data_IF_494647071609
#
_entry.id   IF_494647071609
#
_cell.length_a   1.000
_cell.length_b   1.000
_cell.length_c   1.000
_cell.angle_alpha   90.00
_cell.angle_beta   90.00
_cell.angle_gamma   90.00
#
_symmetry.space_group_name_H-M   'P 1'
#
loop_
_entity.id
_entity.type
_entity.pdbx_description
1 polymer ?
#
# COMPACT_ATOMS: atom_id res chain seq x y z
N UNK A 1 45.25 52.60 -1.41
CA UNK A 1 43.95 52.14 -0.72
C UNK A 1 43.88 51.34 -1.24
N UNK A 2 43.22 49.78 -0.81
CA UNK A 2 42.05 49.12 -1.12
C UNK A 2 40.85 49.37 -0.69
N UNK A 3 39.82 50.08 -1.19
CA UNK A 3 38.50 49.95 -0.88
C UNK A 3 38.35 48.38 -0.86
N UNK A 4 37.78 48.00 0.52
CA UNK A 4 36.97 46.97 0.67
C UNK A 4 35.58 47.40 0.25
N UNK A 5 34.83 46.04 -0.26
CA UNK A 5 33.76 45.97 -0.73
C UNK A 5 32.55 45.93 0.45
N UNK A 6 31.52 46.23 0.28
CA UNK A 6 30.46 46.30 1.34
C UNK A 6 29.37 45.23 1.18
N UNK A 7 29.38 43.99 2.24
CA UNK A 7 28.27 43.14 1.88
C UNK A 7 27.22 43.71 2.21
N UNK A 8 26.58 43.89 1.13
CA UNK A 8 25.08 44.33 1.05
C UNK A 8 24.37 43.22 2.18
N UNK A 9 24.26 42.02 1.26
CA UNK A 9 23.41 41.13 2.28
C UNK A 9 23.23 41.00 3.39
N UNK A 10 24.45 41.61 3.88
CA UNK A 10 24.61 41.62 5.84
C UNK A 10 24.23 43.16 5.92
N UNK A 11 24.41 44.03 5.74
CA UNK A 11 24.70 45.67 5.40
C UNK A 11 23.34 46.29 5.66
N UNK A 12 22.45 45.97 4.01
CA UNK A 12 21.11 46.49 4.12
C UNK A 12 20.01 46.09 4.53
N UNK A 13 18.86 46.85 4.99
CA UNK A 13 17.42 46.03 4.93
C UNK A 13 16.75 45.84 4.08
N UNK A 14 16.96 46.23 2.56
CA UNK A 14 16.41 46.33 1.59
C UNK A 14 16.86 44.76 0.70
N UNK A 15 17.12 43.98 1.88
CA UNK A 15 17.60 42.49 1.71
C UNK A 15 17.05 41.66 0.39
N UNK A 16 16.48 41.76 -0.76
CA UNK A 16 15.70 40.65 -1.74
C UNK A 16 14.58 39.93 -1.03
N UNK A 17 13.50 39.60 -1.94
CA UNK A 17 12.27 38.89 -1.35
C UNK A 17 12.66 37.79 -0.11
N UNK A 18 11.56 37.82 0.77
CA UNK A 18 11.63 36.46 1.59
C UNK A 18 11.83 35.08 0.71
N UNK A 19 11.81 34.67 -0.03
CA UNK A 19 11.50 33.72 -1.14
C UNK A 19 13.13 34.08 -1.78
N UNK A 20 13.35 35.01 -1.60
CA UNK A 20 15.20 34.73 -2.71
C UNK A 20 16.39 35.22 -1.86
N UNK A 21 17.58 34.29 -2.72
CA UNK A 21 18.74 34.86 -2.31
C UNK A 21 19.54 35.74 -2.18
N UNK A 22 20.27 36.11 -1.38
CA UNK A 22 21.02 37.24 -1.61
C UNK A 22 22.71 37.26 -1.78
N UNK A 23 23.12 37.20 -3.11
CA UNK A 23 24.52 37.36 -3.03
C UNK A 23 25.26 38.48 -3.30
N UNK A 24 26.25 38.86 -2.63
CA UNK A 24 27.29 40.10 -2.90
C UNK A 24 28.37 39.61 -4.26
N UNK A 25 28.33 40.90 -4.43
CA UNK A 25 28.93 41.08 -5.82
C UNK A 25 30.02 41.95 -5.57
N UNK A 26 31.39 42.49 -6.32
CA UNK A 26 31.74 44.03 -6.27
C UNK A 26 31.02 44.91 -6.56
N UNK A 27 30.46 46.03 -5.96
CA UNK A 27 30.00 47.42 -5.85
C UNK A 27 28.63 47.04 -5.77
N UNK A 28 27.61 45.69 -5.82
CA UNK A 28 26.15 45.92 -5.83
C UNK A 28 25.90 44.12 -5.09
N UNK A 29 24.77 43.72 -5.09
CA UNK A 29 24.36 42.34 -5.06
C UNK A 29 23.25 42.54 -6.07
N UNK A 30 23.03 40.82 -6.27
CA UNK A 30 21.98 40.27 -6.62
C UNK A 30 20.89 39.44 -6.19
N UNK A 31 19.75 39.51 -6.13
CA UNK A 31 18.83 39.05 -5.88
C UNK A 31 18.36 37.50 -6.69
N UNK A 32 17.80 36.79 -6.35
CA UNK A 32 17.46 35.44 -6.92
C UNK A 32 16.41 34.46 -6.27
N UNK A 33 15.45 33.99 -6.83
CA UNK A 33 14.02 33.89 -6.02
C UNK A 33 14.79 31.86 -5.56
N UNK A 34 14.07 32.01 -4.21
CA UNK A 34 15.07 30.30 -4.09
C UNK A 34 14.12 29.52 -4.89
N UNK A 35 14.82 27.99 -4.94
CA UNK A 35 13.87 27.14 -5.72
C UNK A 35 13.01 26.60 -5.29
N UNK A 36 11.51 26.55 -6.54
CA UNK A 36 10.40 26.67 -6.26
C UNK A 36 9.91 27.93 -6.07
N UNK A 37 10.25 28.94 -6.88
CA UNK A 37 9.89 30.14 -6.59
C UNK A 37 10.43 30.49 -8.02
N UNK A 38 9.73 31.59 -8.59
CA UNK A 38 9.94 32.64 -9.97
C UNK A 38 9.76 34.02 -9.49
N UNK A 39 10.16 34.56 -10.57
CA UNK A 39 10.62 36.33 -10.07
C UNK A 39 11.36 36.63 -10.49
N UNK A 40 11.90 37.97 -9.84
CA UNK A 40 13.32 39.19 -10.12
C UNK A 40 14.26 39.16 -9.11
N UNK A 41 13.83 38.21 -8.20
CA UNK A 41 14.38 38.38 -6.41
C UNK A 41 13.96 38.83 -5.60
N UNK A 42 13.36 40.27 -6.05
CA UNK A 42 12.79 41.15 -4.79
C UNK A 42 11.14 41.20 -4.87
N UNK A 43 10.52 40.74 -5.90
CA UNK A 43 9.07 39.84 -5.92
C UNK A 43 9.42 38.37 -6.60
N UNK A 44 8.96 37.35 -5.39
CA UNK A 44 9.24 35.51 -6.16
C UNK A 44 7.78 35.22 -5.85
N UNK A 45 7.30 34.97 -6.23
CA UNK A 45 5.78 34.21 -6.39
C UNK A 45 6.18 32.75 -6.23
N UNK A 46 5.74 32.11 -5.32
CA UNK A 46 5.25 30.35 -5.62
C UNK A 46 4.85 29.61 -7.34
N UNK A 47 5.62 28.82 -6.97
CA UNK A 47 5.50 27.91 -8.79
C UNK A 47 4.47 27.04 -8.51
N UNK A 48 3.61 26.98 -9.14
CA UNK A 48 2.68 25.93 -8.78
C UNK A 48 2.97 24.50 -10.13
N UNK A 49 3.47 24.15 -9.31
CA UNK A 49 4.12 22.69 -10.65
C UNK A 49 2.76 21.45 -10.54
N UNK A 50 1.71 21.62 -9.91
CA UNK A 50 0.93 21.00 -10.21
C UNK A 50 -0.75 21.75 -11.41
N UNK A 51 -0.07 23.46 -11.72
CA UNK A 51 -0.97 23.96 -12.44
C UNK A 51 -0.69 23.33 -14.24
N UNK A 52 -1.90 23.03 -14.18
CA UNK A 52 -1.98 23.14 -15.97
C UNK A 52 -1.60 23.90 -16.97
N UNK A 53 -1.63 25.50 -16.82
CA UNK A 53 -1.09 26.19 -17.07
C UNK A 53 0.23 25.85 -17.89
N UNK A 54 1.05 24.99 -17.13
CA UNK A 54 2.33 24.63 -17.80
C UNK A 54 2.56 23.94 -19.40
N UNK A 55 3.29 24.44 -19.75
CA UNK A 55 3.39 23.42 -20.97
C UNK A 55 4.24 22.62 -21.37
N UNK A 56 4.85 22.42 -19.88
CA UNK A 56 5.82 21.28 -19.43
C UNK A 56 5.01 20.61 -18.17
N UNK A 57 5.21 19.49 -17.87
CA UNK A 57 4.63 19.19 -16.50
C UNK A 57 5.82 18.91 -15.78
N UNK A 58 5.69 19.80 -14.38
CA UNK A 58 6.53 20.27 -13.55
C UNK A 58 6.80 19.54 -12.30
N UNK A 59 6.29 18.39 -12.24
CA UNK A 59 5.84 17.61 -10.90
C UNK A 59 6.16 16.05 -11.56
N UNK A 60 6.69 15.53 -10.81
CA UNK A 60 7.58 13.86 -10.50
C UNK A 60 6.24 13.02 -9.90
N UNK A 61 5.04 13.58 -9.62
CA UNK A 61 3.51 12.39 -9.40
C UNK A 61 3.75 11.37 -10.39
N UNK A 62 3.53 10.28 -9.63
CA UNK A 62 3.12 9.45 -10.55
C UNK A 62 1.70 9.20 -11.28
N UNK A 63 1.28 8.91 -12.55
CA UNK A 63 -0.21 9.39 -12.86
C UNK A 63 -1.04 8.28 -12.03
N UNK A 64 -1.11 7.68 -11.04
CA UNK A 64 -2.27 7.26 -10.14
C UNK A 64 -1.86 8.27 -8.75
N UNK A 65 -1.21 9.59 -8.62
CA UNK A 65 -1.48 10.26 -7.97
C UNK A 65 -1.74 11.54 -8.13
N UNK A 66 -2.54 12.33 -7.00
CA UNK A 66 -2.58 13.87 -7.29
C UNK A 66 -1.87 14.55 -6.59
N UNK A 67 -1.51 15.82 -7.68
CA UNK A 67 -0.65 17.08 -7.29
C UNK A 67 -1.26 17.94 -5.98
N UNK A 68 -0.63 18.22 -4.97
CA UNK A 68 -1.28 19.22 -3.98
C UNK A 68 0.04 20.09 -4.12
N UNK A 69 0.02 21.50 -4.49
CA UNK A 69 0.81 22.24 -4.59
C UNK A 69 0.78 23.27 -3.53
N UNK A 70 2.32 23.57 -2.58
CA UNK A 70 2.34 24.35 -1.26
C UNK A 70 3.23 25.12 -1.03
N UNK A 71 3.92 26.19 -0.84
CA UNK A 71 4.86 26.88 -0.76
C UNK A 71 6.02 26.65 -1.07
N UNK A 72 6.99 26.41 -2.28
CA UNK A 72 8.07 26.31 -2.38
C UNK A 72 8.45 24.54 -3.08
N UNK A 73 7.35 24.16 -3.35
CA UNK A 73 7.18 22.71 -3.75
C UNK A 73 5.50 22.21 -3.65
N UNK A 74 5.70 20.96 -3.91
CA UNK A 74 4.64 19.80 -3.93
C UNK A 74 4.73 18.81 -3.18
N UNK A 75 3.49 18.63 -3.28
CA UNK A 75 2.70 16.89 -2.27
C UNK A 75 2.56 16.18 -3.65
N UNK A 76 2.89 15.01 -3.40
CA UNK A 76 1.91 13.88 -4.29
C UNK A 76 1.37 12.69 -3.41
N UNK A 77 0.11 12.81 -3.59
CA UNK A 77 -0.44 12.11 -2.95
C UNK A 77 -1.20 10.97 -3.90
N UNK A 78 -1.06 9.16 -3.54
CA UNK A 78 -1.67 8.17 -4.19
C UNK A 78 -3.60 8.25 -4.38
N UNK A 79 -3.71 8.61 -5.68
CA UNK A 79 -5.30 8.56 -5.45
C UNK A 79 -5.79 7.17 -4.78
N UNK A 80 -7.42 7.39 -4.39
CA UNK A 80 -8.01 6.12 -3.89
C UNK A 80 -7.90 5.02 -4.59
N UNK A 81 -7.76 4.12 -4.15
CA UNK A 81 -7.64 2.46 -4.91
C UNK A 81 -5.52 2.44 -4.79
N UNK A 82 -5.23 3.35 -4.41
CA UNK A 82 -3.46 3.20 -5.17
C UNK A 82 -2.70 3.44 -3.28
N UNK A 83 -1.60 3.10 -2.85
CA UNK A 83 -0.60 3.24 -2.31
C UNK A 83 0.36 2.95 -2.57
N UNK A 84 1.39 4.11 -1.84
CA UNK A 84 2.69 4.31 -2.15
C UNK A 84 3.42 5.96 -1.85
N UNK A 85 4.31 6.10 -1.75
CA UNK A 85 4.62 7.58 -1.60
C UNK A 85 4.36 9.16 -2.32
N UNK A 86 3.55 8.75 -3.02
CA UNK A 86 2.70 9.55 -4.35
C UNK A 86 3.36 9.70 -5.39
N UNK A 87 4.47 9.51 -5.51
CA UNK A 87 5.97 9.27 -6.81
C UNK A 87 5.58 7.91 -7.37
N UNK A 88 5.34 7.02 -6.39
CA UNK A 88 5.44 5.56 -7.48
C UNK A 88 4.14 5.02 -6.47
N UNK A 89 2.63 4.70 -6.98
CA UNK A 89 1.50 4.22 -6.62
C UNK A 89 1.60 3.00 -7.42
N UNK A 90 0.97 1.94 -6.68
CA UNK A 90 0.71 0.52 -6.81
C UNK A 90 -0.70 0.63 -6.41
N UNK A 91 -1.83 -0.63 -6.62
CA UNK A 91 -3.18 -0.76 -6.78
C UNK A 91 -2.93 -1.74 -5.23
N UNK A 92 -4.04 -1.00 -4.69
CA UNK A 92 -3.72 -1.54 -3.60
C UNK A 92 -4.64 -3.19 -3.16
N UNK A 93 -4.47 -3.76 -2.74
CA UNK A 93 -5.09 -5.27 -3.07
C UNK A 93 -6.09 -5.13 -2.28
N UNK A 94 -6.89 -4.30 -0.89
CA UNK A 94 -7.61 -3.98 -0.21
C UNK A 94 -8.87 -3.38 -1.03
N UNK A 95 -8.23 -3.11 -2.37
CA UNK A 95 -10.02 -2.51 -3.34
C UNK A 95 -10.09 -3.80 -4.69
N UNK A 96 -8.66 -4.81 -4.70
CA UNK A 96 -8.93 -5.48 -5.87
C UNK A 96 -8.26 -7.26 -5.89
N UNK A 97 -9.47 -7.91 -4.99
CA UNK A 97 -9.83 -9.10 -4.82
C UNK A 97 -10.79 -9.94 -5.33
N UNK A 98 -10.44 -11.25 -5.29
CA UNK A 98 -11.80 -11.90 -5.66
C UNK A 98 -12.91 -12.41 -4.22
N UNK A 99 -14.13 -12.94 -4.75
CA UNK A 99 -14.73 -13.35 -3.05
C UNK A 99 -14.86 -14.75 -3.44
N UNK A 100 -14.47 -15.24 -2.01
CA UNK A 100 -15.10 -16.46 -1.34
C UNK A 100 -16.29 -16.63 -0.84
N UNK A 101 -17.30 -16.97 -1.33
CA UNK A 101 -18.39 -17.23 -0.68
C UNK A 101 -19.09 -18.44 -0.36
N UNK A 102 -18.72 -19.26 -0.60
CA UNK A 102 -19.71 -20.46 -1.00
C UNK A 102 -19.97 -21.09 0.59
N UNK A 103 -21.08 -21.68 0.75
CA UNK A 103 -21.06 -21.77 2.47
C UNK A 103 -20.19 -23.14 3.06
N UNK A 104 -19.79 -23.88 1.92
CA UNK A 104 -18.94 -25.18 2.07
C UNK A 104 -17.57 -24.75 2.38
N UNK A 105 -17.18 -23.37 2.48
CA UNK A 105 -16.16 -23.11 2.88
C UNK A 105 -15.69 -22.73 4.83
N UNK A 106 -17.20 -22.69 5.18
CA UNK A 106 -17.30 -22.28 6.43
C UNK A 106 -16.70 -23.65 6.82
N UNK A 107 -16.05 -23.32 8.09
CA UNK A 107 -15.22 -24.38 8.69
C UNK A 107 -15.92 -24.94 9.83
N UNK A 108 -17.22 -24.90 10.08
CA UNK A 108 -17.97 -25.57 10.65
C UNK A 108 -19.05 -26.46 9.59
N UNK A 109 -18.74 -26.59 8.41
CA UNK A 109 -19.56 -26.73 6.95
C UNK A 109 -18.98 -28.64 7.19
N UNK A 110 -19.84 -29.66 7.24
CA UNK A 110 -19.25 -30.88 7.55
C UNK A 110 -19.28 -31.53 5.85
N UNK A 111 -18.32 -32.09 5.90
CA UNK A 111 -18.04 -32.76 4.58
C UNK A 111 -18.28 -33.73 4.21
N UNK A 112 -19.32 -34.72 3.23
CA UNK A 112 -19.80 -35.72 3.33
C UNK A 112 -18.44 -36.60 2.62
N UNK A 113 -18.23 -37.99 3.02
CA UNK A 113 -17.38 -38.47 2.09
C UNK A 113 -17.74 -38.63 0.51
N UNK A 114 -16.59 -38.41 -0.26
CA UNK A 114 -16.72 -38.64 -1.56
C UNK A 114 -17.76 -37.24 -2.59
N UNK A 115 -17.87 -36.22 -1.53
CA UNK A 115 -18.19 -34.87 -1.44
C UNK A 115 -17.47 -33.46 -2.12
N UNK A 116 -15.99 -34.16 -1.43
CA UNK A 116 -15.11 -33.34 -1.55
C UNK A 116 -14.50 -32.34 -2.43
N UNK A 117 -14.60 -31.06 -2.43
CA UNK A 117 -13.74 -30.41 -3.42
C UNK A 117 -12.20 -29.50 -3.14
N UNK A 118 -11.73 -28.89 -3.84
CA UNK A 118 -10.34 -28.21 -3.70
C UNK A 118 -9.99 -26.92 -4.26
N UNK A 119 -8.94 -26.52 -3.78
CA UNK A 119 -8.58 -25.34 -4.31
C UNK A 119 -6.71 -25.24 -5.61
N UNK A 120 -6.65 -26.92 -5.57
CA UNK A 120 -5.77 -26.70 -6.54
C UNK A 120 -5.69 -26.23 -7.87
N UNK A 121 -7.21 -26.32 -8.13
CA UNK A 121 -7.18 -24.95 -9.47
C UNK A 121 -7.54 -23.73 -9.37
N UNK A 122 -7.57 -23.40 -7.67
CA UNK A 122 -7.80 -21.43 -7.77
C UNK A 122 -6.92 -21.00 -7.96
N UNK A 123 -6.98 -19.97 -8.76
CA UNK A 123 -5.78 -18.72 -9.35
C UNK A 123 -5.36 -18.33 -8.33
N UNK A 124 -3.80 -17.99 -8.65
CA UNK A 124 -3.08 -17.49 -7.22
C UNK A 124 -3.44 -15.89 -7.30
N UNK A 125 -4.04 -14.84 -5.93
CA UNK A 125 -4.11 -13.96 -6.02
C UNK A 125 -5.13 -13.55 -4.91
N UNK A 126 -5.31 -12.55 -4.68
CA UNK A 126 -5.99 -12.08 -3.34
C UNK A 126 -7.50 -12.24 -3.35
N UNK A 127 -7.77 -12.65 -2.35
CA UNK A 127 -9.52 -13.22 -1.93
C UNK A 127 -9.92 -12.33 -0.77
N UNK A 128 -10.79 -12.54 -0.63
CA UNK A 128 -11.80 -12.11 0.80
C UNK A 128 -12.96 -13.45 1.09
N UNK A 129 -12.70 -13.39 2.16
CA UNK A 129 -14.20 -14.86 2.20
C UNK A 129 -14.81 -13.60 2.92
N UNK A 130 -16.36 -14.31 2.62
CA UNK A 130 -17.30 -13.44 2.38
C UNK A 130 -18.95 -14.07 2.83
N UNK A 131 -19.79 -13.54 3.12
CA UNK A 131 -21.04 -14.09 2.98
C UNK A 131 -20.97 -15.76 3.85
N UNK A 132 -21.66 -16.43 3.66
CA UNK A 132 -21.33 -17.58 3.84
C UNK A 132 -20.32 -18.47 4.33
N UNK A 133 -19.17 -17.96 3.76
CA UNK A 133 -18.02 -18.73 4.04
C UNK A 133 -17.56 -18.20 5.18
N UNK A 134 -18.00 -16.82 5.48
CA UNK A 134 -17.42 -16.82 7.05
C UNK A 134 -16.69 -14.71 6.41
N UNK A 135 -15.73 -14.41 7.41
CA UNK A 135 -15.00 -12.67 7.25
C UNK A 135 -13.76 -13.17 7.19
N UNK A 136 -12.93 -13.97 7.79
CA UNK A 136 -11.61 -14.41 7.74
C UNK A 136 -11.28 -15.82 7.98
N UNK A 137 -10.16 -16.34 7.74
CA UNK A 137 -10.35 -17.43 7.72
C UNK A 137 -9.75 -17.72 9.41
N UNK A 138 -9.79 -18.95 10.20
CA UNK A 138 -9.49 -19.35 11.06
C UNK A 138 -8.29 -19.19 11.60
N UNK A 139 -8.14 -19.37 12.77
CA UNK A 139 -6.61 -18.98 13.60
C UNK A 139 -6.26 -20.46 14.08
N UNK A 140 -7.71 -21.28 14.38
CA UNK A 140 -7.28 -22.64 15.12
C UNK A 140 -7.58 -23.82 13.97
N UNK A 141 -6.89 -24.46 14.48
CA UNK A 141 -7.05 -26.22 13.85
C UNK A 141 -8.55 -26.60 13.40
N UNK A 142 -8.98 -26.62 12.08
CA UNK A 142 -9.94 -27.07 11.73
C UNK A 142 -9.72 -28.13 11.42
N UNK A 143 -10.89 -29.07 11.96
CA UNK A 143 -11.11 -30.73 11.86
C UNK A 143 -11.07 -31.33 10.70
N UNK A 144 -10.62 -32.45 10.22
CA UNK A 144 -10.55 -33.07 8.41
C UNK A 144 -12.27 -33.57 8.48
N UNK A 145 -12.57 -32.93 7.11
CA UNK A 145 -13.81 -33.56 6.41
C UNK A 145 -14.67 -32.21 6.76
N UNK A 146 -13.67 -30.83 6.81
CA UNK A 146 -14.39 -29.59 6.86
C UNK A 146 -14.68 -29.00 6.16
N UNK A 147 -15.87 -28.19 6.00
CA UNK A 147 -15.21 -26.40 4.63
C UNK A 147 -15.01 -27.32 3.27
N UNK A 148 -15.86 -28.65 2.73
CA UNK A 148 -15.48 -28.71 1.58
C UNK A 148 -14.77 -29.67 1.31
N UNK A 149 -13.74 -29.92 2.29
CA UNK A 149 -11.93 -30.47 2.07
C UNK A 149 -12.08 -31.53 2.71
N UNK A 150 -10.88 -32.58 2.35
CA UNK A 150 -10.67 -33.56 3.38
C UNK A 150 -9.47 -32.79 4.42
N UNK A 151 -8.27 -32.20 3.71
CA UNK A 151 -7.31 -31.23 4.46
C UNK A 151 -7.78 -29.98 4.46
N UNK A 152 -8.90 -29.38 5.70
CA UNK A 152 -8.58 -28.19 5.48
C UNK A 152 -7.63 -27.22 6.16
N UNK A 153 -7.53 -25.92 5.64
CA UNK A 153 -6.51 -24.82 5.66
C UNK A 153 -7.13 -23.91 6.90
N UNK A 154 -6.06 -23.70 7.84
CA UNK A 154 -5.84 -22.10 8.76
C UNK A 154 -5.12 -21.74 8.60
N UNK A 155 -5.08 -20.88 9.73
CA UNK A 155 -3.77 -19.70 9.45
C UNK A 155 -3.06 -20.17 10.94
N UNK A 156 -1.78 -20.55 10.59
CA UNK A 156 -0.98 -21.07 12.06
C UNK A 156 -0.23 -19.72 12.85
N UNK A 157 -1.44 -18.84 13.02
CA UNK A 157 -0.76 -17.41 13.63
C UNK A 157 -2.02 -16.48 13.68
N UNK A 158 -2.49 -15.54 14.61
CA UNK A 158 -3.33 -14.23 14.23
C UNK A 158 -2.93 -13.56 13.26
N UNK A 159 -4.28 -12.70 12.66
CA UNK A 159 -4.50 -11.90 11.65
C UNK A 159 -3.26 -11.06 11.95
N UNK A 160 -2.77 -9.92 10.90
CA UNK A 160 -2.28 -8.74 11.21
C UNK A 160 -3.56 -7.89 11.50
N UNK A 161 -2.83 -6.92 12.01
CA UNK A 161 -3.70 -5.42 12.40
C UNK A 161 -2.95 -4.08 11.39
N UNK A 162 -3.93 -3.30 11.37
CA UNK A 162 -3.66 -2.20 9.97
C UNK A 162 -2.72 -2.36 9.76
N UNK A 163 -2.25 -1.59 10.96
CA UNK A 163 -0.30 -0.64 11.16
C UNK A 163 0.86 -2.01 10.91
N UNK A 164 0.18 -3.41 10.32
CA UNK A 164 1.52 -4.33 9.81
C UNK A 164 1.44 -4.36 8.77
N UNK A 165 0.51 -3.89 7.92
CA UNK A 165 0.65 -3.70 6.01
C UNK A 165 0.40 -4.58 5.74
N UNK A 166 0.84 -5.01 4.74
CA UNK A 166 0.85 -6.76 3.82
C UNK A 166 2.24 -7.39 4.84
N UNK A 167 1.31 -8.65 5.90
CA UNK A 167 2.19 -9.24 6.61
C UNK A 167 2.28 -10.39 5.99
N UNK A 168 3.13 -11.45 5.53
CA UNK A 168 3.96 -12.64 5.51
C UNK A 168 3.11 -13.45 6.62
N UNK A 169 2.33 -14.64 6.06
CA UNK A 169 2.00 -15.36 7.46
C UNK A 169 1.79 -17.20 6.59
N UNK A 170 1.47 -18.11 7.59
CA UNK A 170 1.34 -19.33 6.92
C UNK A 170 0.04 -19.93 7.26
N UNK A 171 -0.42 -20.85 6.26
CA UNK A 171 -1.40 -21.51 6.15
C UNK A 171 -1.05 -23.21 6.23
N UNK A 172 -1.49 -23.81 7.35
CA UNK A 172 -1.65 -24.63 7.49
C UNK A 172 -2.76 -25.48 7.17
N UNK A 173 -2.21 -26.78 6.06
CA UNK A 173 -2.80 -27.95 6.09
C UNK A 173 -2.89 -28.92 7.28
N UNK A 174 -4.00 -29.64 7.23
CA UNK A 174 -3.89 -31.02 8.18
C UNK A 174 -3.38 -32.43 6.85
N UNK A 175 -3.54 -32.92 7.76
CA UNK A 175 -2.84 -34.66 6.84
C UNK A 175 -4.07 -36.00 7.60
N UNK A 176 -4.17 -37.12 7.00
CA UNK A 176 -4.82 -38.13 7.42
C UNK A 176 -4.68 -38.54 9.29
N UNK A 177 -3.60 -37.84 9.32
CA UNK A 177 -3.90 -38.82 10.93
C UNK A 177 -3.97 -37.51 12.26
N UNK A 178 -4.93 -36.07 11.62
CA UNK A 178 -5.39 -35.17 11.46
C UNK A 178 -3.89 -34.23 13.11
N UNK A 179 -3.32 -34.90 13.68
CA UNK A 179 -2.83 -34.02 14.49
C UNK A 179 -1.78 -32.86 14.33
N UNK A 180 -1.15 -32.98 12.89
CA UNK A 180 -0.31 -32.25 12.62
C UNK A 180 -0.12 -31.01 11.39
N UNK A 181 0.29 -29.82 11.43
CA UNK A 181 0.59 -29.20 10.19
C UNK A 181 1.70 -29.56 9.46
N UNK A 182 0.85 -29.98 8.42
CA UNK A 182 1.79 -30.87 6.95
C UNK A 182 2.27 -30.02 5.82
N UNK A 183 1.37 -29.59 5.00
CA UNK A 183 1.48 -29.08 4.55
C UNK A 183 1.17 -27.10 4.29
N UNK A 184 2.58 -26.47 4.84
CA UNK A 184 2.51 -25.29 4.71
C UNK A 184 2.47 -24.24 2.92
N UNK A 185 1.90 -23.35 3.15
CA UNK A 185 1.73 -22.65 2.60
C UNK A 185 2.02 -20.93 2.96
N UNK A 186 3.12 -19.94 2.70
CA UNK A 186 2.95 -18.74 3.10
C UNK A 186 2.66 -18.00 2.00
N UNK A 187 1.55 -16.87 2.72
CA UNK A 187 0.99 -16.19 2.10
C UNK A 187 0.85 -14.88 2.30
N UNK A 188 0.81 -13.90 1.92
CA UNK A 188 0.16 -12.15 2.21
C UNK A 188 -0.97 -12.49 2.70
N UNK A 189 -1.22 -11.70 3.94
CA UNK A 189 -2.75 -11.24 4.39
C UNK A 189 -2.27 -9.77 4.91
N UNK A 190 -3.25 -9.02 4.49
CA UNK A 190 -3.42 -7.50 4.88
C UNK A 190 -4.85 -7.47 5.36
N UNK A 191 -4.68 -6.37 6.61
CA UNK A 191 -5.90 -5.86 7.03
C UNK A 191 -6.37 -4.66 6.66
N UNK A 192 -7.62 -4.60 5.99
CA UNK A 192 -7.74 -3.50 5.54
C UNK A 192 -8.79 -2.83 6.33
N UNK A 193 -8.69 -2.86 7.12
CA UNK A 193 -9.56 -2.11 8.43
C UNK A 193 -10.32 -2.85 8.91
N UNK A 194 -11.67 -3.16 7.80
CA UNK A 194 -12.83 -4.20 8.60
C UNK A 194 -12.80 -5.00 7.97
N UNK A 195 -12.01 -5.45 7.06
CA UNK A 195 -12.34 -7.15 6.90
C UNK A 195 -10.49 -7.20 6.35
N UNK A 196 -10.32 -8.81 6.20
CA UNK A 196 -9.10 -8.96 5.98
C UNK A 196 -9.15 -9.76 3.89
N UNK A 197 -7.52 -9.30 3.58
CA UNK A 197 -7.88 -10.33 2.14
C UNK A 197 -6.46 -11.28 2.32
N UNK A 198 -6.31 -12.32 1.65
CA UNK A 198 -5.20 -13.36 1.44
C UNK A 198 -5.14 -13.36 0.24
N UNK A 199 -3.66 -13.50 -0.15
CA UNK A 199 -2.99 -13.48 -1.31
C UNK A 199 -2.73 -15.24 -1.47
N UNK A 200 -3.76 -16.26 -1.75
CA UNK A 200 -3.68 -17.10 -1.57
C UNK A 200 -2.73 -17.73 -2.86
N UNK A 201 -2.28 -19.40 -2.55
CA UNK A 201 -1.25 -19.58 -3.09
C UNK A 201 -2.20 -21.13 -3.71
N UNK A 202 -2.04 -21.67 -4.76
CA UNK A 202 -2.49 -22.89 -4.82
C UNK A 202 -2.21 -24.07 -4.29
N UNK A 203 -2.57 -24.72 -3.48
CA UNK A 203 -2.48 -26.21 -2.95
C UNK A 203 -1.64 -26.78 -4.02
N UNK A 204 -0.58 -27.87 -3.18
CA UNK A 204 -0.10 -28.90 -4.29
C UNK A 204 -1.52 -30.33 -4.90
N UNK A 205 -1.98 -30.42 -3.85
CA UNK A 205 -3.03 -31.73 -3.89
C UNK A 205 -4.32 -31.19 -3.55
N UNK A 206 -5.48 -31.92 -4.37
CA UNK A 206 -6.81 -31.27 -4.64
C UNK A 206 -7.67 -31.74 -3.17
N UNK A 207 -7.03 -32.68 -1.91
CA UNK A 207 -8.03 -32.64 -1.08
C UNK A 207 -7.64 -31.30 -0.08
N UNK A 208 -6.72 -30.34 -0.82
CA UNK A 208 -6.95 -28.87 0.28
C UNK A 208 -7.32 -27.88 -0.09
N UNK A 209 -8.33 -27.13 0.92
CA UNK A 209 -9.02 -26.43 0.70
C UNK A 209 -8.96 -25.28 1.53
N UNK A 210 -8.77 -23.75 1.09
CA UNK A 210 -8.84 -22.42 2.77
C UNK A 210 -10.42 -22.44 2.78
N UNK A 211 -10.30 -22.39 4.52
CA UNK A 211 -11.38 -22.10 5.61
C UNK A 211 -11.66 -21.14 5.79
N UNK A 212 -12.99 -20.43 5.85
CA UNK A 212 -13.04 -19.49 6.54
C UNK A 212 -14.11 -20.09 7.57
N UNK A 213 -14.13 -18.26 8.44
CA UNK A 213 -14.91 -18.58 9.82
C UNK A 213 -15.17 -16.94 10.44
N UNK A 214 -16.05 -16.94 11.37
CA UNK A 214 -16.44 -15.26 11.88
C UNK A 214 -15.54 -14.99 12.59
#
# INVERSE_FOLDING_TARGET
>A
FFLKDIDECETYSDKCHVNALCNNTHGSHVCTCKPGYTGDGRNCTDIDECSKAHTVKMNDCDPNASCTNTQGSYICSCKSKYIGNGLNCEADPCYYYKNLSEANRKESYKTPYGSELCDKQLPEGWYRFVGAAGTKMPTTRVSDYRCGAVHPGWLDDTHPTVEDGEASKKVCFSDRNGNKCREIKNISVKNCGSYFIYNLIRPLKCQMRYCGTD
#
